data_IF_744637983560
#
_entry.id   IF_744637983560
#
_cell.length_a   1.000
_cell.length_b   1.000
_cell.length_c   1.000
_cell.angle_alpha   90.00
_cell.angle_beta   90.00
_cell.angle_gamma   90.00
#
_symmetry.space_group_name_H-M   'P 1'
#
loop_
_entity.id
_entity.type
_entity.pdbx_description
1 polymer ?
#
# COMPACT_ATOMS: atom_id res chain seq x y z
N UNK A 1 18.47 -7.81 0.26
CA UNK A 1 18.30 -7.73 -1.46
C UNK A 1 17.92 -9.16 -1.95
N UNK A 2 16.72 -9.96 -1.94
CA UNK A 2 16.44 -11.01 -2.47
C UNK A 2 16.29 -10.77 -3.82
N UNK A 3 16.85 -11.39 -5.19
CA UNK A 3 16.70 -11.11 -6.57
C UNK A 3 15.37 -12.28 -6.71
N UNK A 4 14.39 -11.23 -7.42
CA UNK A 4 13.54 -11.97 -8.35
C UNK A 4 14.04 -12.70 -9.36
N UNK A 5 14.40 -14.02 -9.34
CA UNK A 5 14.90 -14.49 -10.51
C UNK A 5 13.32 -14.68 -11.81
N UNK A 6 13.91 -14.20 -12.56
CA UNK A 6 12.82 -14.33 -13.47
C UNK A 6 13.24 -15.84 -14.20
N UNK A 7 11.83 -16.58 -14.30
CA UNK A 7 11.80 -17.76 -14.96
C UNK A 7 10.76 -18.18 -15.46
N UNK A 8 11.55 -18.06 -16.96
CA UNK A 8 11.29 -19.18 -17.89
C UNK A 8 9.66 -18.66 -18.83
N UNK A 9 10.36 -18.21 -20.16
CA UNK A 9 9.42 -18.63 -21.23
C UNK A 9 8.11 -18.58 -21.13
N UNK A 10 7.41 -17.83 -20.81
CA UNK A 10 5.64 -17.59 -20.76
C UNK A 10 5.49 -15.79 -20.55
N UNK A 11 4.77 -15.18 -20.65
CA UNK A 11 4.87 -13.59 -20.97
C UNK A 11 4.56 -13.84 -19.33
N UNK A 12 4.80 -13.37 -18.60
CA UNK A 12 4.71 -13.04 -17.35
C UNK A 12 3.62 -11.75 -16.74
N UNK A 13 2.31 -11.93 -16.58
CA UNK A 13 1.53 -10.87 -16.11
C UNK A 13 1.69 -9.90 -14.61
N UNK A 14 3.23 -9.48 -14.89
CA UNK A 14 3.95 -8.97 -13.55
C UNK A 14 3.25 -7.56 -13.60
N UNK A 15 3.41 -6.82 -11.95
CA UNK A 15 2.82 -5.41 -11.78
C UNK A 15 3.93 -4.97 -12.51
N UNK A 16 3.77 -3.57 -13.41
CA UNK A 16 4.73 -3.11 -13.97
C UNK A 16 4.46 -1.59 -13.12
N UNK A 17 5.52 -0.95 -12.56
CA UNK A 17 5.61 0.10 -11.61
C UNK A 17 5.16 1.51 -12.92
N UNK A 18 5.66 1.56 -13.78
CA UNK A 18 5.05 2.55 -14.65
C UNK A 18 3.80 2.25 -14.67
N UNK A 19 3.28 1.55 -15.22
CA UNK A 19 1.53 0.80 -15.31
C UNK A 19 0.78 1.21 -13.64
N UNK A 20 1.39 0.89 -13.03
CA UNK A 20 0.59 1.30 -11.77
C UNK A 20 0.72 3.07 -11.38
N UNK A 21 1.36 3.49 -11.47
CA UNK A 21 2.12 4.80 -11.39
C UNK A 21 0.85 5.35 -12.57
N UNK A 22 0.66 5.40 -13.91
CA UNK A 22 -0.24 5.63 -14.48
C UNK A 22 -1.73 5.70 -14.40
N UNK A 23 -1.90 4.15 -13.57
CA UNK A 23 -3.19 4.17 -12.64
C UNK A 23 -3.23 4.98 -11.68
N UNK A 24 -2.46 5.28 -11.13
CA UNK A 24 -2.95 6.61 -10.12
C UNK A 24 -3.21 8.05 -10.36
N UNK A 25 -1.98 8.44 -11.50
CA UNK A 25 -2.58 9.62 -12.29
C UNK A 25 -3.81 9.61 -12.67
N UNK A 26 -4.20 8.73 -13.31
CA UNK A 26 -5.58 8.49 -13.61
C UNK A 26 -6.77 8.75 -12.84
N UNK A 27 -6.64 7.89 -11.98
CA UNK A 27 -7.07 8.01 -10.30
C UNK A 27 -7.71 9.66 -9.61
N UNK A 28 -6.55 10.34 -9.96
CA UNK A 28 -6.18 11.71 -9.98
C UNK A 28 -5.34 12.17 -8.21
N UNK A 29 -4.61 10.58 -8.04
CA UNK A 29 -4.19 10.78 -7.27
C UNK A 29 -2.84 11.86 -7.37
N UNK A 30 -2.43 12.45 -5.77
CA UNK A 30 -2.30 13.82 -6.07
C UNK A 30 -0.36 14.10 -4.79
N UNK A 31 -0.70 12.57 -4.03
CA UNK A 31 -0.10 12.10 -2.57
C UNK A 31 -0.23 10.87 -2.47
N UNK A 32 0.89 10.25 -1.76
CA UNK A 32 1.48 9.34 -2.24
C UNK A 32 2.24 8.99 -0.39
N UNK A 33 0.83 8.79 0.97
CA UNK A 33 1.87 8.67 2.10
C UNK A 33 2.06 7.22 2.46
N UNK A 34 3.61 7.40 2.71
CA UNK A 34 4.07 6.23 2.59
C UNK A 34 5.35 5.66 3.48
N UNK A 35 5.51 4.51 4.01
CA UNK A 35 6.80 4.50 5.07
C UNK A 35 7.40 3.09 3.68
N UNK A 36 8.69 3.25 3.69
CA UNK A 36 10.02 2.10 2.68
C UNK A 36 9.41 0.73 3.54
N UNK A 37 9.56 -0.16 2.95
CA UNK A 37 9.26 -1.47 2.73
C UNK A 37 9.48 -2.43 1.25
N UNK A 38 10.29 -3.69 1.97
CA UNK A 38 10.70 -4.39 0.70
C UNK A 38 9.56 -4.67 -0.65
N UNK A 39 8.48 -4.94 -0.45
CA UNK A 39 7.57 -4.95 -1.46
C UNK A 39 6.99 -4.01 -2.46
N UNK A 40 7.33 -2.73 -1.84
CA UNK A 40 7.13 -1.54 -2.40
C UNK A 40 8.10 -0.66 -3.39
N UNK A 41 9.37 -1.10 -2.79
CA UNK A 41 10.63 -0.12 -3.46
C UNK A 41 10.60 0.17 -5.12
N UNK A 42 10.03 -0.76 -5.98
CA UNK A 42 9.88 -0.76 -6.91
C UNK A 42 9.07 0.47 -7.58
N UNK A 43 7.80 1.07 -6.46
CA UNK A 43 7.09 1.67 -7.10
C UNK A 43 7.92 3.34 -6.55
N UNK A 44 8.51 3.68 -5.60
CA UNK A 44 9.08 4.42 -5.07
C UNK A 44 10.00 5.49 -5.99
N UNK A 45 11.36 4.17 -6.92
CA UNK A 45 12.11 4.84 -7.78
C UNK A 45 11.13 5.65 -8.67
N UNK A 46 10.12 4.68 -9.19
CA UNK A 46 8.76 4.91 -9.98
C UNK A 46 8.49 6.82 -9.98
N UNK A 47 7.93 6.62 -8.85
CA UNK A 47 6.88 7.51 -8.20
C UNK A 47 7.96 9.07 -8.15
N UNK A 48 9.32 9.02 -7.88
CA UNK A 48 10.36 9.83 -7.43
C UNK A 48 10.96 10.54 -8.59
N UNK A 49 11.38 9.42 -9.65
CA UNK A 49 11.35 10.17 -10.81
C UNK A 49 10.76 10.60 -11.81
N UNK A 50 9.31 10.23 -11.78
CA UNK A 50 8.13 11.39 -12.65
C UNK A 50 7.92 12.28 -11.89
N UNK A 51 7.53 12.22 -10.62
CA UNK A 51 7.47 13.78 -9.86
C UNK A 51 5.82 14.11 -9.84
N UNK A 52 5.15 13.63 -10.53
CA UNK A 52 3.50 14.34 -10.87
C UNK A 52 2.93 13.89 -9.52
N UNK A 53 3.51 12.65 -8.45
CA UNK A 53 2.74 12.79 -7.04
C UNK A 53 3.45 13.23 -6.50
N UNK A 54 3.43 13.63 -5.34
CA UNK A 54 4.04 13.86 -3.60
C UNK A 54 4.13 12.71 -3.01
N UNK A 55 5.50 12.58 -2.48
CA UNK A 55 5.79 11.60 -1.40
C UNK A 55 5.91 12.25 -0.89
N UNK A 56 4.88 11.67 0.78
CA UNK A 56 5.09 12.28 2.09
C UNK A 56 5.38 10.71 2.91
N UNK A 57 6.67 10.85 2.93
CA UNK A 57 6.96 9.75 4.15
C UNK A 57 6.62 10.20 5.39
N UNK A 58 6.13 8.79 6.30
CA UNK A 58 5.90 8.42 7.53
C UNK A 58 6.95 8.28 8.42
N UNK A 59 7.20 8.35 9.47
CA UNK A 59 7.73 7.49 10.76
C UNK A 59 6.89 6.25 11.41
N UNK A 60 6.17 6.08 11.15
CA UNK A 60 5.07 4.63 11.24
C UNK A 60 3.90 4.91 10.55
N UNK A 61 3.69 3.73 10.47
CA UNK A 61 2.60 3.88 9.62
C UNK A 61 1.32 3.73 10.14
N UNK A 62 1.33 3.81 11.66
CA UNK A 62 -0.31 4.22 12.26
C UNK A 62 -0.53 5.43 11.90
N UNK A 63 0.31 6.25 11.42
CA UNK A 63 -0.01 7.86 11.36
C UNK A 63 -0.52 7.82 10.31
N UNK A 64 -0.54 7.67 8.97
CA UNK A 64 -0.27 7.30 7.29
C UNK A 64 -2.21 7.79 7.51
N UNK A 65 -2.78 7.27 7.77
CA UNK A 65 -4.24 7.81 7.61
C UNK A 65 -4.64 9.03 8.36
N UNK A 66 -4.19 9.36 9.54
CA UNK A 66 -4.20 10.82 10.12
C UNK A 66 -3.78 11.83 9.43
N UNK A 67 -2.46 11.27 8.55
CA UNK A 67 -1.80 12.21 8.17
C UNK A 67 -2.90 12.82 6.27
N UNK A 68 -3.09 11.37 5.76
CA UNK A 68 -4.21 11.50 4.60
C UNK A 68 -5.17 11.79 4.65
N UNK A 69 -5.75 11.58 5.65
CA UNK A 69 -6.94 12.23 5.73
C UNK A 69 -6.77 13.43 6.16
N UNK A 70 -6.17 14.71 6.56
CA UNK A 70 -5.41 15.89 6.76
C UNK A 70 -5.23 16.41 5.19
N UNK A 71 -4.70 15.83 4.22
CA UNK A 71 -4.63 16.08 3.02
C UNK A 71 -5.88 16.12 2.27
N UNK A 72 -6.82 14.73 2.58
CA UNK A 72 -7.88 15.08 1.82
C UNK A 72 -9.02 15.96 2.69
N UNK A 73 -8.87 16.69 3.63
CA UNK A 73 -9.45 17.64 3.97
C UNK A 73 -8.85 18.66 3.38
N UNK A 74 -7.81 19.06 3.21
CA UNK A 74 -6.57 19.99 2.40
C UNK A 74 -7.27 20.07 0.72
N UNK A 75 -8.27 19.32 0.27
CA UNK A 75 -8.85 18.92 -1.07
C UNK A 75 -7.52 18.68 -1.91
N UNK A 76 -6.75 17.76 -1.43
CA UNK A 76 -5.64 16.29 -1.94
C UNK A 76 -6.77 15.45 -2.48
N UNK A 77 -5.95 14.57 -2.94
CA UNK A 77 -6.41 13.21 -3.24
C UNK A 77 -5.69 12.26 -2.77
N UNK A 78 -5.25 11.76 -1.36
CA UNK A 78 -4.34 11.37 -0.64
C UNK A 78 -4.15 9.83 -1.45
N UNK A 79 -3.35 8.85 -1.30
CA UNK A 79 -3.18 6.73 -1.39
C UNK A 79 -2.35 7.11 -0.31
N UNK A 80 -2.49 5.72 0.66
CA UNK A 80 -1.89 5.45 1.52
C UNK A 80 -0.99 3.61 0.77
N UNK A 81 0.28 3.55 1.16
CA UNK A 81 1.07 3.05 0.23
C UNK A 81 2.08 2.34 2.05
N UNK A 82 1.71 1.02 2.44
CA UNK A 82 2.56 0.23 3.29
C UNK A 82 2.51 -0.89 2.97
N UNK A 83 3.43 -2.05 3.92
CA UNK A 83 3.21 -3.34 3.73
C UNK A 83 2.26 -3.85 4.70
N UNK A 84 1.38 -5.13 4.63
CA UNK A 84 1.19 -6.00 5.89
C UNK A 84 1.31 -6.09 7.08
N UNK A 85 2.45 -5.68 7.79
CA UNK A 85 3.50 -5.29 8.99
C UNK A 85 2.08 -3.81 9.33
N UNK A 86 2.65 -3.12 8.62
CA UNK A 86 2.02 -1.69 8.90
C UNK A 86 1.06 -1.71 8.80
N UNK A 87 -0.13 -2.70 8.24
CA UNK A 87 -1.69 -2.78 8.16
C UNK A 87 -2.08 -3.11 9.88
N UNK A 88 -1.26 -4.04 10.32
CA UNK A 88 -1.27 -4.69 11.69
C UNK A 88 -1.42 -3.08 12.68
N UNK A 89 -0.23 -2.82 12.50
CA UNK A 89 0.49 -1.44 13.33
C UNK A 89 -1.00 -0.14 13.23
N UNK A 90 -1.53 -0.03 12.26
CA UNK A 90 -1.49 0.79 12.01
C UNK A 90 -3.65 0.39 12.09
N UNK A 91 -3.78 -0.72 12.97
CA UNK A 91 -5.53 -1.34 13.00
C UNK A 91 -6.63 -0.21 13.50
N UNK A 92 -5.84 0.34 14.41
CA UNK A 92 -6.49 1.31 15.08
C UNK A 92 -6.93 2.44 14.38
N UNK A 93 -5.96 3.09 13.21
CA UNK A 93 -6.39 4.30 12.27
C UNK A 93 -6.68 4.01 11.51
N UNK A 94 -6.91 2.62 11.05
CA UNK A 94 -7.72 2.04 10.02
C UNK A 94 -8.89 2.07 10.18
N UNK A 95 -8.94 1.20 11.52
CA UNK A 95 -10.63 1.26 12.15
C UNK A 95 -11.38 2.56 12.51
N UNK A 96 -10.71 3.71 13.15
CA UNK A 96 -11.46 4.59 13.76
C UNK A 96 -11.29 5.36 12.41
N UNK A 97 -10.34 5.90 11.85
CA UNK A 97 -10.04 6.85 10.34
C UNK A 97 -11.20 6.61 9.58
N UNK A 98 -10.50 5.15 9.02
CA UNK A 98 -11.03 4.37 7.60
C UNK A 98 -12.27 4.02 8.00
N UNK A 99 -12.72 3.12 8.66
CA UNK A 99 -14.02 2.49 9.21
C UNK A 99 -14.66 3.18 9.25
N UNK A 100 -14.53 3.89 10.76
CA UNK A 100 -15.78 4.67 11.47
C UNK A 100 -16.38 5.89 11.47
N UNK A 101 -15.31 6.41 10.69
CA UNK A 101 -15.41 8.00 10.40
C UNK A 101 -15.59 7.93 8.93
N UNK A 102 -15.44 6.86 7.97
CA UNK A 102 -15.71 6.95 6.87
C UNK A 102 -14.35 7.62 5.43
N UNK A 103 -13.27 7.94 6.20
CA UNK A 103 -12.35 8.49 5.15
C UNK A 103 -12.31 7.77 3.86
N UNK A 104 -12.83 8.62 2.95
CA UNK A 104 -12.53 8.26 1.49
C UNK A 104 -10.67 8.12 1.01
N UNK A 105 -10.22 7.57 1.60
CA UNK A 105 -9.18 7.08 1.24
C UNK A 105 -8.70 5.86 0.39
N UNK A 106 -8.18 5.44 -0.64
CA UNK A 106 -7.21 4.28 -0.52
C UNK A 106 -6.42 3.82 -0.63
N UNK A 107 -5.89 2.65 0.15
CA UNK A 107 -4.78 1.86 0.84
C UNK A 107 -4.23 0.76 -0.12
N UNK A 108 -3.07 0.87 -0.41
CA UNK A 108 -2.54 -0.20 -1.01
C UNK A 108 -1.60 -0.62 0.03
N UNK A 109 -1.44 -2.19 -0.01
CA UNK A 109 -0.73 -3.09 0.79
C UNK A 109 -0.39 -3.74 0.37
N UNK A 110 1.63 -3.90 0.56
CA UNK A 110 2.16 -4.53 0.41
C UNK A 110 1.96 -5.73 0.56
N UNK A 111 1.81 -6.69 -0.12
CA UNK A 111 1.26 -8.52 0.80
C UNK A 111 2.62 -9.25 1.18
N UNK A 112 3.55 -8.83 1.86
CA UNK A 112 4.77 -10.04 2.59
C UNK A 112 4.43 -11.36 2.59
N UNK A 113 4.66 -12.33 2.40
CA UNK A 113 4.65 -13.54 2.58
C UNK A 113 3.58 -14.26 1.61
N UNK A 114 2.87 -13.55 1.06
CA UNK A 114 1.98 -13.92 -0.65
C UNK A 114 2.28 -15.30 -1.16
N UNK A 115 1.95 -15.99 -1.58
CA UNK A 115 2.66 -17.65 -2.27
C UNK A 115 1.45 -17.94 -3.19
N UNK A 116 0.69 -17.21 -3.43
CA UNK A 116 -0.39 -17.78 -4.35
C UNK A 116 -1.30 -18.83 -4.26
N UNK A 117 -1.85 -18.59 -2.73
CA UNK A 117 -3.04 -19.64 -2.44
C UNK A 117 -2.04 -21.05 -1.86
N UNK A 118 -0.60 -21.04 -1.66
CA UNK A 118 0.00 -21.97 -1.06
C UNK A 118 0.13 -21.67 0.31
N UNK A 119 0.32 -22.62 1.50
CA UNK A 119 0.20 -22.60 2.27
C UNK A 119 1.13 -21.38 2.64
N UNK A 120 0.77 -20.99 3.58
CA UNK A 120 2.01 -19.46 4.28
C UNK A 120 2.33 -19.92 5.52
N UNK A 121 3.63 -19.75 5.87
CA UNK A 121 4.43 -19.59 6.92
C UNK A 121 4.74 -17.97 7.61
N UNK A 122 4.93 -17.16 7.05
CA UNK A 122 4.96 -16.24 7.68
C UNK A 122 3.63 -15.38 8.40
N UNK A 123 4.39 -15.01 9.24
CA UNK A 123 2.63 -14.42 9.98
C UNK A 123 2.15 -13.22 9.52
N UNK A 124 2.85 -12.25 8.79
CA UNK A 124 1.98 -11.14 8.04
C UNK A 124 1.23 -11.98 6.80
N UNK A 125 1.77 -12.67 6.15
CA UNK A 125 1.11 -13.82 5.38
C UNK A 125 -0.31 -14.00 5.52
N UNK A 126 0.07 -14.89 6.71
CA UNK A 126 -1.14 -16.03 7.13
C UNK A 126 -2.39 -14.90 7.82
N UNK A 127 -1.87 -13.56 8.48
CA UNK A 127 -2.88 -13.05 9.23
C UNK A 127 -3.12 -11.82 8.71
N UNK A 128 -3.07 -11.51 7.30
CA UNK A 128 -3.68 -10.10 6.10
C UNK A 128 -5.01 -10.93 6.23
N UNK A 129 -5.48 -11.63 5.80
CA UNK A 129 -6.82 -11.95 5.18
C UNK A 129 -7.75 -12.03 6.40
N UNK A 130 -7.57 -12.87 7.19
CA UNK A 130 -8.23 -12.78 8.86
C UNK A 130 -8.58 -11.51 9.43
N UNK A 131 -7.09 -10.40 9.45
CA UNK A 131 -7.61 -9.36 10.21
C UNK A 131 -8.18 -8.52 9.30
N UNK A 132 -8.39 -8.27 7.77
CA UNK A 132 -9.11 -7.87 6.67
C UNK A 132 -10.70 -8.32 7.31
N UNK A 133 -11.24 -9.89 7.19
CA UNK A 133 -12.16 -9.94 7.66
C UNK A 133 -13.00 -9.81 8.62
N UNK A 134 -11.87 -9.24 9.73
CA UNK A 134 -12.51 -9.13 10.93
C UNK A 134 -12.66 -8.30 11.37
N UNK A 135 -12.25 -6.80 10.21
CA UNK A 135 -12.79 -5.44 10.26
C UNK A 135 -13.97 -5.32 9.19
N UNK A 136 -14.34 -6.13 8.65
CA UNK A 136 -15.53 -6.15 7.44
C UNK A 136 -14.95 -5.60 6.05
N UNK A 137 -13.50 -5.80 6.00
CA UNK A 137 -13.34 -5.40 4.84
C UNK A 137 -13.35 -6.74 3.88
N UNK A 138 -13.74 -6.41 2.58
CA UNK A 138 -13.66 -8.26 1.43
C UNK A 138 -13.00 -8.06 0.76
#
# INVERSE_FOLDING_TARGET
>A
MLELKPTGAGGLMGLHAARVLETFKAMGVTHIVWLPDSETGFLYEAVTADGSIKLVPVCREGEALAIAAGLWVGGANPLVLIQNTGLFESGDSIRGLGLDVGLPVVMVIGYRGWLGGQPMTDSAGVYTEPILRAWGIN
#
